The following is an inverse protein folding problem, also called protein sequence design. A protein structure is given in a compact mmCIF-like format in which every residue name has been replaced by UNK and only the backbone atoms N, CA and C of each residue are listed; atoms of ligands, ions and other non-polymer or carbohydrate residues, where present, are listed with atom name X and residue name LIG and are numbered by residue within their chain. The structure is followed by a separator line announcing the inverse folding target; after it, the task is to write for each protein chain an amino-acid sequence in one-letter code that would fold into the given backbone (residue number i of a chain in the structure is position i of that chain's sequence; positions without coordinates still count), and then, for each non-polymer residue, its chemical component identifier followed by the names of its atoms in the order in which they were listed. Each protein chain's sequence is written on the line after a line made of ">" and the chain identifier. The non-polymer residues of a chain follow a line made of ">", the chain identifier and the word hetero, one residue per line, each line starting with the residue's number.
data_IF_598988206769
#
_entry.id   IF_598988206769
#
_cell.length_a   1.000
_cell.length_b   1.000
_cell.length_c   1.000
_cell.angle_alpha   90.00
_cell.angle_beta   90.00
_cell.angle_gamma   90.00
#
_symmetry.space_group_name_H-M   'P 1'
#
loop_
_entity.id
_entity.type
_entity.pdbx_description
1 polymer ?
#
# COMPACT_ATOMS: atom_id res chain seq x y z
N UNK A 1 -9.39 26.82 4.34
CA UNK A 1 -8.59 25.80 4.01
C UNK A 1 -9.26 24.45 4.09
N UNK A 2 -8.74 24.09 2.78
CA UNK A 2 -9.80 23.40 2.14
C UNK A 2 -8.51 21.74 2.81
N UNK A 3 -8.87 20.85 3.36
CA UNK A 3 -8.82 19.77 4.55
C UNK A 3 -8.34 19.16 3.75
N UNK A 4 -7.19 18.54 3.61
CA UNK A 4 -6.40 17.49 2.67
C UNK A 4 -6.74 16.42 2.12
N UNK A 5 -6.72 16.40 0.32
CA UNK A 5 -7.43 15.89 -0.20
C UNK A 5 -7.49 14.24 -0.24
N UNK A 6 -9.11 14.26 -0.33
CA UNK A 6 -9.44 12.76 0.16
C UNK A 6 -9.71 11.16 -0.57
N UNK A 7 -9.10 12.10 -1.60
CA UNK A 7 -9.59 10.50 -2.90
C UNK A 7 -8.35 9.83 -2.84
N UNK A 8 -6.95 9.98 -2.26
CA UNK A 8 -6.04 9.32 -1.79
C UNK A 8 -6.36 8.46 -0.48
N UNK A 9 -7.28 9.31 0.49
CA UNK A 9 -7.53 8.24 1.15
C UNK A 9 -8.52 6.80 1.05
N UNK A 10 -8.87 7.16 0.27
CA UNK A 10 -9.65 5.72 -0.16
C UNK A 10 -9.09 4.55 -0.62
N UNK A 11 -7.86 4.46 -0.86
CA UNK A 11 -6.84 3.65 -0.72
C UNK A 11 -6.22 2.79 0.73
N UNK A 12 -6.34 1.50 0.64
CA UNK A 12 -5.45 1.14 1.61
C UNK A 12 -4.59 -0.09 0.89
N UNK A 13 -2.88 -0.30 1.67
CA UNK A 13 -2.64 -1.13 1.45
C UNK A 13 -3.70 -2.88 1.74
N UNK A 14 -3.43 -3.91 0.48
CA UNK A 14 -4.37 -5.05 0.89
C UNK A 14 -5.62 -4.65 0.06
N UNK A 15 -5.66 -3.62 -0.55
CA UNK A 15 -7.09 -3.13 -1.15
C UNK A 15 -6.77 -4.00 -2.34
N UNK A 16 -7.90 -5.06 -3.44
CA UNK A 16 -8.06 -5.58 -4.25
C UNK A 16 -8.89 -3.91 -5.32
N UNK A 17 -8.24 -3.60 -6.42
CA UNK A 17 -8.63 -2.70 -7.20
C UNK A 17 -8.96 -3.30 -8.60
N UNK A 18 -9.61 -2.66 -9.67
CA UNK A 18 -9.43 -2.95 -11.20
C UNK A 18 -8.54 -1.63 -11.76
N UNK A 19 -7.78 -1.83 -12.74
CA UNK A 19 -7.11 -0.91 -13.36
C UNK A 19 -6.61 -1.40 -14.80
N UNK A 20 -6.72 0.08 -15.37
CA UNK A 20 -6.32 -0.11 -17.04
C UNK A 20 -5.02 0.49 -17.24
N UNK A 21 -3.84 -0.41 -18.12
CA UNK A 21 -2.87 -0.14 -18.32
C UNK A 21 -2.76 1.23 -19.37
N UNK A 22 -1.88 1.90 -19.08
CA UNK A 22 -2.05 3.16 -19.98
C UNK A 22 -0.63 3.53 -20.86
N UNK A 23 0.43 3.07 -20.42
CA UNK A 23 1.62 3.04 -20.48
C UNK A 23 2.66 1.77 -20.05
N UNK A 24 4.00 1.83 -21.06
CA UNK A 24 5.18 0.89 -20.31
C UNK A 24 6.18 1.89 -20.42
N UNK A 25 6.74 1.56 -18.65
CA UNK A 25 8.35 2.50 -18.74
C UNK A 25 9.00 1.44 -18.63
N UNK A 26 10.58 1.59 -18.77
CA UNK A 26 11.39 -0.12 -18.62
C UNK A 26 11.52 -0.15 -17.32
N UNK A 27 10.81 -0.49 -16.14
CA UNK A 27 10.55 -0.62 -14.68
C UNK A 27 9.25 -1.32 -14.77
N UNK A 28 8.01 -0.88 -15.58
CA UNK A 28 6.98 -1.54 -14.87
C UNK A 28 6.15 -0.71 -16.09
N UNK A 29 4.59 -0.76 -15.52
CA UNK A 29 3.70 -0.07 -16.21
C UNK A 29 2.56 1.02 -15.58
N UNK A 30 2.39 2.15 -16.35
CA UNK A 30 1.81 2.72 -15.62
C UNK A 30 0.38 2.87 -15.95
N UNK A 31 -0.74 2.84 -14.77
CA UNK A 31 -1.89 2.62 -14.81
C UNK A 31 -2.60 3.15 -14.24
N UNK A 32 -4.15 3.34 -14.68
CA UNK A 32 -5.27 4.23 -14.10
C UNK A 32 -6.28 3.46 -13.65
N UNK A 33 -6.69 3.57 -11.94
CA UNK A 33 -7.44 2.94 -11.49
C UNK A 33 -9.30 3.06 -11.95
N UNK A 34 -9.88 2.42 -12.02
CA UNK A 34 -11.02 2.47 -12.95
C UNK A 34 -12.19 3.28 -11.17
N UNK A 35 -12.35 3.78 -11.39
CA UNK A 35 -13.37 4.80 -10.79
C UNK A 35 -12.80 6.10 -9.68
N UNK A 36 -11.11 6.06 -9.82
CA UNK A 36 -10.44 6.51 -9.38
C UNK A 36 -9.27 7.53 -10.35
N UNK A 37 -9.74 7.90 -11.24
CA UNK A 37 -8.76 8.06 -12.69
C UNK A 37 -7.87 9.70 -12.51
N UNK A 38 -8.09 10.29 -11.09
CA UNK A 38 -7.40 11.35 -10.82
C UNK A 38 -5.93 11.30 -10.02
N UNK A 39 -6.00 9.70 -9.24
CA UNK A 39 -5.03 9.23 -8.32
C UNK A 39 -3.88 8.70 -9.52
N UNK A 40 -2.75 8.86 -9.30
CA UNK A 40 -1.50 8.30 -9.92
C UNK A 40 -1.34 6.83 -9.35
N UNK A 41 -1.29 6.05 -10.47
CA UNK A 41 -0.86 4.82 -9.87
C UNK A 41 0.30 3.99 -11.19
N UNK A 42 0.80 2.64 -10.47
CA UNK A 42 1.36 1.98 -11.65
C UNK A 42 1.73 0.68 -10.88
N UNK A 43 2.18 -0.17 -11.75
CA UNK A 43 3.18 -1.48 -11.39
C UNK A 43 4.51 -1.08 -11.73
N UNK A 44 5.50 -1.94 -10.72
CA UNK A 44 6.82 -2.13 -10.79
C UNK A 44 6.76 -3.19 -11.52
N UNK A 45 6.71 -3.85 -12.62
CA UNK A 45 6.76 -4.85 -12.98
C UNK A 45 8.55 -5.91 -12.56
N UNK A 46 9.54 -4.79 -12.43
CA UNK A 46 11.08 -5.29 -12.37
C UNK A 46 11.11 -5.79 -10.86
N UNK A 47 10.48 -4.78 -10.14
CA UNK A 47 10.33 -5.19 -8.49
C UNK A 47 9.59 -6.47 -8.03
N UNK A 48 8.84 -6.81 -8.66
CA UNK A 48 7.74 -7.83 -8.81
C UNK A 48 8.14 -9.24 -9.13
N UNK A 49 8.36 -9.09 -10.41
CA UNK A 49 8.79 -9.94 -11.13
C UNK A 49 10.40 -10.25 -11.98
N UNK A 50 11.63 -9.24 -11.65
CA UNK A 50 12.93 -9.63 -11.83
C UNK A 50 13.47 -10.41 -11.04
N UNK A 51 13.56 -11.06 -10.41
CA UNK A 51 14.04 -11.99 -8.98
C UNK A 51 14.10 -13.06 -9.74
N UNK A 52 12.26 -13.65 -10.27
CA UNK A 52 12.33 -14.88 -10.91
C UNK A 52 12.10 -15.39 -12.10
N UNK A 53 12.42 -14.15 -12.94
CA UNK A 53 12.31 -14.26 -14.27
C UNK A 53 13.76 -13.83 -14.62
N UNK A 54 14.42 -14.00 -15.24
CA UNK A 54 15.89 -13.24 -16.01
C UNK A 54 15.77 -12.55 -17.12
N UNK A 55 16.44 -11.86 -16.96
CA UNK A 55 16.79 -10.62 -18.34
C UNK A 55 15.25 -10.05 -19.26
N UNK A 56 16.10 -10.13 -20.55
CA UNK A 56 14.52 -9.45 -21.15
C UNK A 56 13.22 -10.04 -21.19
N UNK A 57 13.28 -11.33 -20.37
CA UNK A 57 11.97 -12.13 -20.61
C UNK A 57 11.14 -11.41 -19.62
N UNK A 58 11.54 -10.96 -18.32
CA UNK A 58 10.24 -10.36 -17.90
C UNK A 58 9.76 -9.47 -18.51
N UNK A 59 10.32 -8.51 -19.55
CA UNK A 59 9.21 -7.72 -20.42
C UNK A 59 7.84 -8.36 -21.12
N UNK A 60 8.14 -9.29 -21.12
CA UNK A 60 6.80 -10.27 -21.68
C UNK A 60 5.95 -10.76 -20.92
N UNK A 61 6.12 -10.11 -20.07
CA UNK A 61 5.31 -10.64 -18.55
C UNK A 61 4.26 -9.22 -18.20
N UNK A 62 4.33 -8.17 -18.66
CA UNK A 62 3.93 -6.74 -19.11
C UNK A 62 2.46 -7.00 -19.67
N UNK A 63 1.59 -6.74 -18.95
CA UNK A 63 0.30 -6.39 -19.15
C UNK A 63 0.24 -5.59 -20.88
N UNK A 64 -0.67 -5.50 -21.86
CA UNK A 64 -0.84 -4.76 -22.96
C UNK A 64 -1.22 -3.53 -22.37
N UNK A 65 -0.71 -2.29 -23.27
CA UNK A 65 -1.51 -0.75 -23.01
C UNK A 65 -3.15 -1.39 -23.48
N UNK A 66 -4.18 -0.61 -22.39
CA UNK A 66 -5.20 -0.86 -22.80
C UNK A 66 -5.98 -2.01 -21.88
N UNK A 67 -5.36 -2.99 -21.61
CA UNK A 67 -5.70 -4.14 -20.81
C UNK A 67 -6.17 -3.63 -19.48
N UNK A 68 -7.47 -4.65 -18.96
CA UNK A 68 -7.64 -4.18 -17.87
C UNK A 68 -7.05 -5.27 -16.79
N UNK A 69 -6.97 -4.96 -15.21
CA UNK A 69 -5.67 -5.48 -14.47
C UNK A 69 -6.69 -6.00 -13.62
N UNK A 70 -6.48 -6.80 -12.85
CA UNK A 70 -6.99 -7.16 -11.60
C UNK A 70 -5.50 -7.22 -10.41
N UNK A 71 -5.79 -5.95 -9.08
CA UNK A 71 -4.33 -5.65 -8.55
C UNK A 71 -4.66 -5.52 -7.30
N UNK A 72 -3.56 -5.66 -6.52
CA UNK A 72 -4.04 -5.24 -5.04
C UNK A 72 -3.27 -3.74 -4.46
N UNK A 73 -3.48 -3.13 -3.96
CA UNK A 73 -2.88 -1.84 -3.30
C UNK A 73 -1.32 -2.47 -2.82
N UNK A 74 -0.65 -2.54 -3.30
CA UNK A 74 1.13 -2.77 -2.28
C UNK A 74 1.23 -1.52 -1.20
N UNK A 75 1.32 0.02 -1.94
CA UNK A 75 1.41 1.01 -0.97
C UNK A 75 1.25 2.44 -1.27
N UNK A 76 0.74 2.72 -0.69
CA UNK A 76 0.51 4.45 -0.82
C UNK A 76 1.20 5.60 -0.83
N UNK A 77 1.87 6.00 -1.80
CA UNK A 77 3.17 7.43 -1.02
C UNK A 77 2.15 8.36 -0.85
N UNK A 78 2.10 9.30 -0.25
CA UNK A 78 1.47 10.63 0.47
C UNK A 78 1.99 11.06 0.41
N UNK A 79 3.74 11.65 0.14
CA UNK A 79 4.30 12.63 0.35
C UNK A 79 3.96 14.21 -0.18
N UNK A 80 3.87 13.65 -1.63
CA UNK A 80 3.48 14.82 -2.70
C UNK A 80 2.20 14.68 -3.11
N UNK A 81 1.79 15.91 -3.63
CA UNK A 81 0.43 15.92 -4.46
C UNK A 81 0.80 15.62 -6.09
N UNK A 82 0.05 14.54 -6.78
CA UNK A 82 -0.97 14.05 -6.17
C UNK A 82 -0.11 12.95 -5.69
N UNK A 83 -0.96 11.90 -5.15
CA UNK A 83 -0.85 10.79 -4.28
C UNK A 83 -0.41 9.83 -5.58
N UNK A 84 0.50 8.85 -5.22
CA UNK A 84 0.76 7.80 -5.94
C UNK A 84 0.59 6.28 -5.29
N UNK A 85 -0.04 5.73 -5.75
CA UNK A 85 -0.52 4.21 -5.92
C UNK A 85 0.04 3.20 -6.20
N UNK A 86 1.42 2.36 -5.46
CA UNK A 86 1.89 1.17 -6.02
C UNK A 86 1.00 -0.20 -6.06
N UNK A 87 0.50 -0.73 -6.99
CA UNK A 87 0.09 -2.44 -7.04
C UNK A 87 0.97 -3.15 -7.36
N UNK A 88 0.30 -4.46 -6.61
CA UNK A 88 0.82 -5.71 -7.13
C UNK A 88 0.04 -6.38 -8.10
N UNK A 89 0.64 -7.47 -9.24
CA UNK A 89 0.03 -8.21 -10.16
C UNK A 89 0.27 -9.85 -9.67
N UNK A 90 0.78 -9.97 -8.55
CA UNK A 90 1.48 -10.90 -7.84
C UNK A 90 0.28 -11.81 -7.75
N UNK A 91 0.17 -13.56 -8.25
CA UNK A 91 -0.81 -13.90 -8.03
C UNK A 91 -0.89 -14.20 -5.99
N UNK A 92 0.13 -14.83 -5.46
CA UNK A 92 -0.25 -14.83 -4.09
C UNK A 92 -0.48 -13.47 -3.62
N UNK A 93 -0.45 -12.20 -3.94
CA UNK A 93 -0.86 -11.08 -3.22
C UNK A 93 -2.16 -11.30 -3.12
N UNK A 94 -2.62 -11.03 -4.44
CA UNK A 94 -4.51 -11.21 -4.80
C UNK A 94 -4.84 -12.03 -3.73
N UNK A 95 -4.86 -13.40 -4.00
CA UNK A 95 -4.83 -14.19 -2.93
C UNK A 95 -4.66 -14.40 -1.35
N UNK A 96 -3.80 -13.76 -0.98
CA UNK A 96 -3.54 -13.28 0.27
C UNK A 96 -2.45 -12.17 0.64
N UNK A 97 -2.84 -11.11 0.45
CA UNK A 97 -1.77 -9.92 0.52
C UNK A 97 -0.50 -9.83 2.03
N UNK A 98 0.30 -10.15 2.19
CA UNK A 98 0.92 -9.97 3.71
C UNK A 98 2.13 -9.22 3.15
N UNK A 99 1.94 -8.35 4.66
CA UNK A 99 3.47 -7.85 4.48
C UNK A 99 4.38 -7.34 5.81
N UNK A 100 4.77 -7.05 5.95
CA UNK A 100 5.69 -7.21 7.58
C UNK A 100 5.24 -6.16 8.48
N UNK A 101 5.15 -6.72 9.69
CA UNK A 101 4.43 -5.88 10.55
C UNK A 101 5.47 -4.77 10.97
N UNK A 102 5.77 -3.45 10.81
CA UNK A 102 6.46 -2.51 11.15
C UNK A 102 6.78 -2.72 12.71
N UNK A 103 6.21 -3.44 13.50
CA UNK A 103 6.61 -3.49 14.99
C UNK A 103 7.36 -4.73 15.32
N UNK A 104 6.97 -5.83 14.92
CA UNK A 104 7.38 -7.12 15.30
C UNK A 104 8.41 -7.78 14.19
N UNK A 105 8.36 -7.07 12.74
CA UNK A 105 9.03 -7.63 11.68
C UNK A 105 8.59 -9.04 10.93
N UNK A 106 7.59 -9.41 11.83
CA UNK A 106 6.73 -11.09 11.40
C UNK A 106 5.75 -10.77 10.44
N UNK A 107 5.44 -11.48 9.37
CA UNK A 107 4.40 -11.56 8.47
C UNK A 107 2.70 -11.01 9.19
N UNK A 108 2.38 -10.28 8.73
CA UNK A 108 0.93 -9.73 8.88
C UNK A 108 -0.28 -9.75 7.63
N UNK A 109 -1.35 -10.45 7.53
CA UNK A 109 -2.36 -10.25 6.60
C UNK A 109 -3.30 -9.29 6.68
N UNK A 110 -3.05 -8.34 5.22
CA UNK A 110 -4.01 -7.21 5.42
C UNK A 110 -5.12 -7.26 4.05
N UNK A 111 -5.51 -8.49 3.76
CA UNK A 111 -6.51 -8.92 2.91
C UNK A 111 -7.58 -9.48 3.92
N UNK A 112 -8.84 -9.33 3.43
CA UNK A 112 -10.55 -9.60 4.36
C UNK A 112 -9.83 -10.43 5.46
N UNK A 113 -10.28 -10.68 6.64
CA UNK A 113 -10.12 -11.80 7.44
C UNK A 113 -8.77 -11.69 8.05
N UNK A 114 -7.60 -10.77 7.51
CA UNK A 114 -6.54 -11.12 8.37
C UNK A 114 -6.05 -10.31 9.55
N UNK A 115 -5.06 -10.91 10.04
CA UNK A 115 -4.70 -9.69 11.66
C UNK A 115 -4.19 -8.51 11.70
N UNK A 116 -3.74 -8.27 9.91
CA UNK A 116 -3.52 -6.93 9.92
C UNK A 116 -3.64 -5.62 10.43
N UNK A 117 -3.39 -4.50 10.43
CA UNK A 117 -3.89 -3.00 10.27
C UNK A 117 -3.02 -2.17 9.61
N UNK A 118 -3.46 -1.45 8.31
CA UNK A 118 -3.32 -0.16 7.98
C UNK A 118 -3.57 1.08 8.96
N UNK A 119 -2.34 1.98 9.53
CA UNK A 119 -2.48 3.09 9.57
C UNK A 119 -1.59 4.23 9.07
N UNK A 120 -2.24 5.57 8.78
CA UNK A 120 -1.75 6.10 8.21
C UNK A 120 -1.60 7.58 9.17
N UNK A 121 -0.51 7.39 9.53
CA UNK A 121 0.11 8.58 10.59
C UNK A 121 0.62 9.92 9.90
N UNK A 122 0.26 10.93 10.92
CA UNK A 122 0.08 12.24 10.75
C UNK A 122 0.98 13.25 11.71
N UNK A 123 1.78 14.04 11.17
CA UNK A 123 2.37 15.30 12.10
C UNK A 123 1.06 16.26 11.73
N UNK A 124 0.44 17.15 12.64
CA UNK A 124 -0.37 18.06 13.04
C UNK A 124 -0.03 19.27 12.24
N UNK A 125 1.21 19.64 11.88
CA UNK A 125 1.33 20.77 10.64
C UNK A 125 2.50 19.83 9.62
N UNK A 126 2.07 18.89 9.07
CA UNK A 126 2.88 17.70 7.67
C UNK A 126 1.62 18.07 6.94
N UNK A 127 2.26 18.08 5.60
CA UNK A 127 1.38 18.24 4.39
C UNK A 127 1.28 16.74 4.26
N UNK A 128 2.04 15.50 4.84
CA UNK A 128 2.14 14.07 4.63
C UNK A 128 1.68 13.08 5.72
N UNK A 129 0.93 12.10 4.90
CA UNK A 129 1.34 10.74 6.27
C UNK A 129 2.35 9.41 5.79
N UNK A 130 2.50 8.97 6.63
CA UNK A 130 3.20 7.42 6.61
C UNK A 130 2.20 6.61 7.11
N UNK A 131 2.37 5.80 6.14
CA UNK A 131 1.32 4.61 6.42
C UNK A 131 2.56 3.46 7.36
N UNK A 132 1.56 3.23 8.58
CA UNK A 132 2.38 1.62 9.02
C UNK A 132 1.80 0.70 9.23
N UNK A 133 2.00 -0.27 8.70
CA UNK A 133 1.36 -1.98 8.73
C UNK A 133 1.57 -2.55 10.60
N UNK A 134 0.80 -3.44 10.58
CA UNK A 134 1.10 -4.18 11.86
C UNK A 134 -0.13 -5.18 12.64
N UNK A 135 0.39 -5.88 13.16
CA UNK A 135 -0.47 -6.91 13.99
C UNK A 135 -1.63 -5.59 14.71
N UNK A 136 -3.02 -6.69 15.16
CA UNK A 136 -3.96 -5.91 15.77
C UNK A 136 -3.33 -5.77 16.94
N UNK A 137 -2.53 -7.26 17.63
CA UNK A 137 -2.46 -7.44 19.01
C UNK A 137 -0.63 -6.30 18.88
N UNK A 138 0.16 -6.10 18.27
CA UNK A 138 1.06 -5.37 17.67
C UNK A 138 0.88 -3.75 18.48
N UNK A 139 -0.29 -3.42 18.11
CA UNK A 139 -0.48 -1.89 18.01
C UNK A 139 -1.56 -2.00 19.56
N UNK A 140 -2.36 -2.88 19.95
CA UNK A 140 -3.02 -3.03 21.33
C UNK A 140 -1.87 -3.04 21.84
N UNK A 141 -0.79 -3.32 22.47
CA UNK A 141 0.04 -3.29 23.21
C UNK A 141 1.05 -2.71 23.69
N UNK A 142 1.55 -1.32 22.41
CA UNK A 142 1.60 0.05 22.89
C UNK A 142 0.70 1.53 22.65
N UNK A 143 -0.98 0.85 22.78
CA UNK A 143 -1.60 1.52 23.26
C UNK A 143 -1.62 1.95 24.68
N UNK A 144 -1.53 3.12 25.00
CA UNK A 144 -1.83 3.46 26.49
C UNK A 144 -3.06 2.66 27.53
N UNK A 145 -2.67 1.80 28.45
CA UNK A 145 -4.02 0.33 29.08
C UNK A 145 -5.50 1.60 29.59
N UNK A 146 -4.79 3.16 29.45
CA UNK A 146 -6.46 4.17 29.70
C UNK A 146 -7.02 4.48 28.65
N UNK A 147 -6.69 4.27 27.37
CA UNK A 147 -7.57 4.20 26.36
C UNK A 147 -8.14 4.07 25.72
N UNK A 148 -9.16 4.28 25.98
CA UNK A 148 -10.53 4.41 25.46
C UNK A 148 -11.37 5.47 24.84
N UNK A 149 -12.46 4.82 24.00
CA UNK A 149 -13.08 5.61 22.70
C UNK A 149 -12.47 5.85 21.49
N UNK A 150 -12.94 7.14 20.94
CA UNK A 150 -12.13 6.96 19.49
C UNK A 150 -10.87 8.07 19.42
N UNK A 151 -10.34 7.75 20.78
CA UNK A 151 -8.87 8.47 21.17
C UNK A 151 -8.38 7.30 21.60
N UNK A 152 -6.82 7.05 21.08
CA UNK A 152 -6.05 6.09 22.04
C UNK A 152 -4.29 6.90 21.73
N UNK A 153 -3.96 6.61 23.07
CA UNK A 153 -2.29 7.29 23.11
C UNK A 153 -1.28 6.13 23.10
N UNK A 154 -0.44 6.69 21.72
CA UNK A 154 0.68 5.70 21.79
C UNK A 154 1.71 5.46 22.62
N UNK A 155 2.11 4.72 23.11
CA UNK A 155 3.42 4.83 24.43
C UNK A 155 4.74 4.96 23.27
N UNK A 156 4.78 4.20 21.89
CA UNK A 156 5.75 4.23 21.35
C UNK A 156 4.87 4.59 19.84
N UNK A 157 6.03 4.95 18.37
CA UNK A 157 5.30 4.68 17.05
C UNK A 157 6.75 4.39 16.52
N UNK A 158 6.82 3.09 15.26
CA UNK A 158 7.65 2.37 14.93
C UNK A 158 8.78 1.46 15.60
N UNK A 159 10.00 1.31 14.97
CA UNK A 159 11.05 -0.02 15.18
C UNK A 159 11.34 0.68 16.95
N UNK A 160 11.58 -0.03 17.60
CA UNK A 160 12.64 0.12 19.23
C UNK A 160 13.76 -0.04 18.53
N UNK A 161 14.80 0.61 18.15
CA UNK A 161 16.27 0.45 17.81
C UNK A 161 16.54 -0.34 19.10
N UNK A 162 17.35 -1.26 19.19
CA UNK A 162 18.35 -1.90 20.09
C UNK A 162 19.23 -1.28 19.82
#
# INVERSE_FOLDING_TARGET
>A
MERFETESLVFLPGQRVRAIVLSHAPWGVGVQIVGHEQVGASVDMLAQFGQETPGDAVYALFPPVGAEIDAVVDAVRRWSDPAWVRLSLRPADLETFRRSCDFCGQDTVLSAGGDGLVLDVRSHDGPGSHTVLAHRTCLADRLHPDSGGEQARALSVGRKNH
#
